data_IF_413853647693
#
_entry.id   IF_413853647693
#
_cell.length_a   1.000
_cell.length_b   1.000
_cell.length_c   1.000
_cell.angle_alpha   90.00
_cell.angle_beta   90.00
_cell.angle_gamma   90.00
#
_symmetry.space_group_name_H-M   'P 1'
#
loop_
_entity.id
_entity.type
_entity.pdbx_description
1 polymer ?
#
# COMPACT_ATOMS: atom_id res chain seq x y z
N UNK A 1 2.23 3.25 17.43
CA UNK A 1 1.46 3.41 16.11
C UNK A 1 1.67 2.53 15.15
N UNK A 2 0.72 2.42 14.19
CA UNK A 2 0.94 1.30 13.30
C UNK A 2 1.67 1.97 11.87
N UNK A 3 2.68 0.77 11.51
CA UNK A 3 3.17 1.34 10.49
C UNK A 3 2.35 1.74 9.09
N UNK A 4 2.48 3.39 8.56
CA UNK A 4 1.72 3.83 7.30
C UNK A 4 1.95 2.43 5.84
N UNK A 5 3.25 1.88 5.87
CA UNK A 5 4.04 1.30 4.77
C UNK A 5 3.27 -0.27 4.74
N UNK A 6 3.94 -0.74 6.26
CA UNK A 6 3.44 -2.33 6.00
C UNK A 6 2.72 -2.82 7.60
N UNK A 7 2.22 -2.39 8.05
CA UNK A 7 1.16 -2.11 9.19
C UNK A 7 1.43 -2.27 10.22
N UNK A 8 2.90 -3.25 10.50
CA UNK A 8 3.71 -3.25 11.61
C UNK A 8 3.50 -2.17 12.74
N UNK A 9 4.31 -2.74 13.73
CA UNK A 9 4.83 -1.96 15.25
C UNK A 9 5.67 -1.03 14.67
N UNK A 10 5.03 0.55 15.15
CA UNK A 10 6.11 1.59 14.78
C UNK A 10 6.03 2.43 15.88
N UNK A 11 6.75 3.47 16.10
CA UNK A 11 7.35 4.69 16.80
C UNK A 11 6.62 5.81 15.91
N UNK A 12 6.54 6.38 16.44
CA UNK A 12 6.59 8.23 15.83
C UNK A 12 7.33 8.81 16.45
N UNK A 13 8.27 9.22 15.49
CA UNK A 13 9.32 10.16 16.47
C UNK A 13 9.01 11.17 15.82
N UNK A 14 8.12 12.07 15.07
CA UNK A 14 7.98 13.27 14.56
C UNK A 14 8.55 14.43 15.25
N UNK A 15 9.27 14.91 15.27
CA UNK A 15 10.06 16.28 16.06
C UNK A 15 8.65 17.26 16.24
N UNK A 16 8.73 18.14 16.91
CA UNK A 16 8.30 19.77 17.24
C UNK A 16 8.19 20.33 16.33
N UNK A 17 7.56 21.00 15.53
CA UNK A 17 7.50 21.93 14.48
C UNK A 17 7.67 20.93 13.20
N UNK A 18 7.63 19.88 13.00
CA UNK A 18 7.63 18.57 11.52
C UNK A 18 5.73 18.99 11.18
N UNK A 19 6.39 19.49 10.06
CA UNK A 19 4.85 19.62 9.27
C UNK A 19 4.67 17.94 8.29
N UNK A 20 4.47 16.95 9.25
CA UNK A 20 4.23 15.59 8.52
C UNK A 20 4.58 14.64 9.82
N UNK A 21 4.85 13.29 9.54
CA UNK A 21 4.77 12.21 9.94
C UNK A 21 6.25 11.89 10.37
N UNK A 22 7.17 11.37 10.77
CA UNK A 22 8.43 10.77 10.62
C UNK A 22 8.27 9.34 11.51
N UNK A 23 8.33 7.97 11.12
CA UNK A 23 8.32 7.21 11.56
C UNK A 23 9.37 6.01 11.71
N UNK A 24 9.35 5.26 12.70
CA UNK A 24 10.32 4.38 13.30
C UNK A 24 9.43 3.07 13.10
N UNK A 25 9.74 2.16 11.63
CA UNK A 25 9.36 1.13 12.10
C UNK A 25 10.39 0.08 12.04
N UNK A 26 10.58 -1.65 12.61
CA UNK A 26 11.22 -2.16 12.78
C UNK A 26 11.42 -3.10 11.32
N UNK A 27 10.39 -3.08 10.15
CA UNK A 27 10.32 -3.37 9.17
C UNK A 27 10.82 -2.52 7.67
N UNK A 28 10.67 -1.67 7.93
CA UNK A 28 10.79 -0.49 7.05
C UNK A 28 11.83 0.12 7.32
N UNK A 29 12.08 0.74 8.66
CA UNK A 29 13.49 1.37 8.80
C UNK A 29 12.63 3.03 9.64
N UNK A 30 13.64 3.69 9.36
CA UNK A 30 13.44 5.80 10.15
C UNK A 30 12.84 5.89 8.45
N UNK A 31 11.59 6.84 8.25
CA UNK A 31 11.46 7.72 7.16
C UNK A 31 10.78 8.60 7.86
N UNK A 32 10.16 9.74 6.73
CA UNK A 32 9.43 10.45 7.24
C UNK A 32 8.51 11.13 5.69
N UNK A 33 7.34 11.25 6.04
CA UNK A 33 6.15 11.62 5.27
C UNK A 33 5.92 13.17 5.22
N UNK A 34 5.69 13.81 3.84
CA UNK A 34 5.02 15.05 4.37
C UNK A 34 3.29 15.11 4.39
N UNK A 35 2.78 15.66 5.06
CA UNK A 35 2.00 15.95 5.43
C UNK A 35 0.53 15.70 4.52
N UNK A 36 0.64 16.38 3.67
CA UNK A 36 0.09 16.37 2.49
C UNK A 36 0.17 15.14 1.51
N UNK A 37 0.54 13.84 2.08
CA UNK A 37 1.24 12.80 1.28
C UNK A 37 0.60 11.41 2.25
N UNK A 38 0.76 11.88 3.13
CA UNK A 38 0.10 10.46 4.13
C UNK A 38 -1.33 10.28 3.92
N UNK A 39 -2.21 10.49 3.67
CA UNK A 39 -3.49 10.17 3.36
C UNK A 39 -3.67 9.28 1.66
N UNK A 40 -2.54 9.89 0.87
CA UNK A 40 -2.83 9.32 -0.31
C UNK A 40 -1.56 8.22 -0.27
N UNK A 41 -0.42 7.93 0.62
CA UNK A 41 -0.34 6.68 0.75
C UNK A 41 -0.97 5.64 1.49
N UNK A 42 -2.07 6.32 2.47
CA UNK A 42 -2.97 4.90 3.26
C UNK A 42 -3.81 4.01 2.08
N UNK A 43 -4.06 5.46 1.13
CA UNK A 43 -4.88 5.05 -0.38
C UNK A 43 -4.75 4.13 -1.16
N UNK A 44 -3.57 3.45 -0.87
CA UNK A 44 -2.94 2.64 -1.50
C UNK A 44 -2.44 1.41 -0.37
N UNK A 45 -2.88 0.57 -1.87
CA UNK A 45 -2.47 -1.63 -1.12
C UNK A 45 -1.17 -1.50 -0.48
N UNK A 46 -0.74 -2.41 -0.26
CA UNK A 46 0.66 -2.71 0.55
C UNK A 46 1.40 -2.84 0.10
N UNK A 47 1.56 -3.23 -1.52
CA UNK A 47 2.60 -3.46 -2.27
C UNK A 47 2.80 -2.03 -3.21
N UNK A 48 1.37 -1.16 -3.13
CA UNK A 48 1.90 0.30 -3.76
C UNK A 48 2.58 1.36 -2.66
N UNK A 49 2.09 1.02 -1.46
CA UNK A 49 2.87 1.35 -0.27
C UNK A 49 4.51 1.53 -0.19
N UNK A 50 5.18 0.24 -0.53
CA UNK A 50 6.31 0.07 -0.22
C UNK A 50 7.03 0.21 -1.42
N UNK A 51 6.18 0.54 -2.71
CA UNK A 51 6.60 0.68 -3.78
C UNK A 51 7.39 2.56 -3.83
N UNK A 52 6.30 3.13 -3.15
CA UNK A 52 6.49 4.91 -3.09
C UNK A 52 7.74 4.80 -2.17
N UNK A 53 8.08 4.01 -0.35
CA UNK A 53 8.78 4.08 0.31
C UNK A 53 10.32 4.44 -0.49
N UNK A 54 10.32 2.86 -1.17
CA UNK A 54 11.14 2.27 -1.96
C UNK A 54 11.98 3.56 -3.01
N UNK A 55 11.28 4.32 -3.58
CA UNK A 55 11.59 5.01 -4.76
C UNK A 55 11.77 6.55 -3.93
N UNK A 56 11.20 6.66 -2.58
CA UNK A 56 11.76 7.57 -1.61
C UNK A 56 13.17 7.20 -1.31
N UNK A 57 13.67 6.40 -0.73
CA UNK A 57 14.92 5.55 -0.54
C UNK A 57 15.73 5.69 -1.85
N UNK A 58 15.82 5.10 -3.18
CA UNK A 58 16.57 5.54 -4.03
C UNK A 58 16.61 6.97 -4.30
N UNK A 59 16.24 7.84 -4.20
CA UNK A 59 16.44 9.48 -4.39
C UNK A 59 17.06 10.00 -3.36
N UNK A 60 17.42 9.60 -2.30
CA UNK A 60 18.65 9.94 -1.20
C UNK A 60 19.61 9.39 -1.19
N UNK A 61 20.90 10.48 -0.72
CA UNK A 61 22.01 9.86 -0.67
C UNK A 61 22.19 8.89 0.65
N UNK A 62 23.27 8.36 0.47
CA UNK A 62 23.22 6.92 1.49
C UNK A 62 22.98 7.49 3.17
N UNK A 63 22.50 6.78 3.84
CA UNK A 63 22.71 7.22 5.23
C UNK A 63 21.67 8.48 5.82
N UNK A 64 21.18 9.23 4.60
CA UNK A 64 20.40 9.74 4.76
C UNK A 64 18.74 9.10 4.99
N UNK A 65 17.67 10.13 5.79
CA UNK A 65 16.76 9.39 5.83
C UNK A 65 15.65 9.89 4.44
N UNK A 66 14.85 8.85 4.37
CA UNK A 66 14.25 8.97 2.78
C UNK A 66 12.95 9.58 3.66
N UNK A 67 12.54 10.15 2.49
CA UNK A 67 11.40 11.58 2.56
C UNK A 67 10.38 10.98 1.72
N UNK A 68 8.84 10.74 1.53
CA UNK A 68 8.01 10.85 1.03
C UNK A 68 7.49 11.80 0.52
N UNK A 69 7.81 12.34 -0.91
CA UNK A 69 6.82 13.69 -0.99
C UNK A 69 5.55 13.55 -2.33
N UNK A 70 5.59 14.54 -2.62
CA UNK A 70 4.80 14.76 -3.76
C UNK A 70 5.32 14.33 -4.82
N UNK A 71 6.52 14.42 -4.85
CA UNK A 71 7.56 14.27 -6.19
C UNK A 71 7.46 12.28 -6.63
N UNK A 72 7.70 11.75 -4.91
CA UNK A 72 7.87 10.41 -5.16
C UNK A 72 6.97 9.81 -5.82
N UNK A 73 5.50 10.19 -5.12
CA UNK A 73 4.28 10.11 -5.94
C UNK A 73 4.24 10.06 -7.41
N UNK A 74 5.00 10.99 -7.77
CA UNK A 74 4.89 11.54 -9.40
C UNK A 74 5.80 10.57 -10.17
N UNK A 75 6.49 10.04 -9.54
CA UNK A 75 7.90 9.28 -10.13
C UNK A 75 6.82 7.35 -9.84
N UNK A 76 6.35 6.61 -8.99
CA UNK A 76 5.35 5.89 -8.99
C UNK A 76 4.04 5.67 -9.53
N UNK A 77 3.88 7.00 -10.60
CA UNK A 77 2.56 7.09 -10.64
C UNK A 77 2.66 6.33 -11.95
N UNK A 78 3.16 5.50 -12.65
CA UNK A 78 3.00 4.40 -13.93
C UNK A 78 3.42 3.24 -13.59
N UNK A 79 4.01 2.70 -12.08
CA UNK A 79 4.09 1.81 -11.56
C UNK A 79 2.85 1.71 -10.80
N UNK A 80 2.47 2.23 -9.67
CA UNK A 80 0.97 2.42 -9.61
C UNK A 80 0.06 1.91 -10.08
N UNK A 81 -0.26 2.61 -11.14
CA UNK A 81 -1.47 2.64 -11.91
C UNK A 81 -1.37 0.33 -12.91
N UNK A 82 -0.15 0.12 -12.61
CA UNK A 82 -0.49 -1.14 -13.26
C UNK A 82 -0.79 -2.28 -12.12
N UNK A 83 -0.38 -1.40 -10.85
CA UNK A 83 -0.61 -2.53 -9.64
C UNK A 83 -2.13 -2.91 -9.31
N UNK A 84 -2.33 -1.75 -9.58
CA UNK A 84 -4.53 -1.66 -9.56
C UNK A 84 -5.11 -2.01 -10.40
N UNK A 85 -4.74 -3.08 -11.55
CA UNK A 85 -5.33 -3.36 -12.68
C UNK A 85 -5.53 -5.13 -12.48
N UNK A 86 -5.36 -5.34 -10.98
CA UNK A 86 -5.75 -7.17 -10.59
C UNK A 86 -6.41 -6.95 -9.32
N UNK A 87 -7.89 -7.38 -9.61
CA UNK A 87 -8.71 -7.30 -8.09
C UNK A 87 -8.07 -8.46 -7.47
N UNK A 88 -8.01 -8.51 -5.96
CA UNK A 88 -7.10 -9.51 -5.28
C UNK A 88 -8.41 -10.61 -5.31
N UNK A 89 -8.86 -10.63 -5.88
CA UNK A 89 -10.12 -11.87 -6.18
C UNK A 89 -10.51 -12.89 -7.52
N UNK A 90 -9.80 -13.33 -7.94
CA UNK A 90 -9.94 -14.09 -8.77
C UNK A 90 -9.21 -15.62 -7.94
N UNK A 91 -9.64 -15.94 -6.91
CA UNK A 91 -9.60 -17.33 -5.97
C UNK A 91 -10.65 -18.43 -6.47
N UNK A 92 -9.90 -18.84 -7.60
CA UNK A 92 -10.43 -19.76 -8.41
C UNK A 92 -10.51 -21.29 -7.93
N UNK A 93 -10.72 -21.21 -6.57
CA UNK A 93 -10.08 -22.59 -5.52
C UNK A 93 -11.00 -22.73 -4.21
N UNK A 94 -12.51 -22.67 -4.64
CA UNK A 94 -13.43 -23.05 -3.07
C UNK A 94 -14.78 -23.39 -3.81
N UNK A 95 -14.87 -24.42 -4.57
CA UNK A 95 -15.51 -25.81 -4.23
C UNK A 95 -16.80 -25.67 -4.06
N UNK A 96 -17.51 -26.69 -3.86
CA UNK A 96 -19.41 -26.96 -4.85
C UNK A 96 -20.36 -26.22 -4.08
N UNK A 97 -21.41 -26.50 -4.69
CA UNK A 97 -23.03 -26.34 -4.58
C UNK A 97 -23.68 -27.40 -5.36
N UNK A 98 -23.88 -28.36 -5.18
CA UNK A 98 -24.99 -29.24 -5.85
C UNK A 98 -26.33 -29.05 -5.42
N UNK A 99 -27.00 -28.87 -6.31
CA UNK A 99 -28.50 -28.74 -6.30
C UNK A 99 -29.24 -28.36 -5.54
N UNK A 100 -30.31 -27.63 -6.36
CA UNK A 100 -31.88 -27.48 -6.00
C UNK A 100 -32.45 -26.68 -7.66
N UNK A 101 -33.77 -27.66 -8.34
CA UNK A 101 -34.24 -27.21 -9.03
C UNK A 101 -34.13 -27.27 -10.66
N UNK A 102 -34.16 -28.38 -10.77
CA UNK A 102 -34.70 -28.59 -12.53
C UNK A 102 -36.06 -30.38 -12.28
N UNK A 103 -36.50 -29.71 -11.65
CA UNK A 103 -37.98 -30.68 -12.49
C UNK A 103 -39.00 -29.79 -13.41
N UNK A 104 -38.32 -29.90 -14.76
CA UNK A 104 -39.04 -29.48 -15.89
C UNK A 104 -39.20 -30.62 -16.94
N UNK A 105 -40.11 -31.04 -17.00
CA UNK A 105 -41.26 -31.95 -17.89
C UNK A 105 -40.81 -31.69 -19.19
N UNK A 106 -40.03 -32.95 -20.18
CA UNK A 106 -40.02 -33.23 -21.64
C UNK A 106 -41.03 -34.15 -21.49
N UNK A 107 -42.20 -33.32 -22.31
CA UNK A 107 -43.30 -33.48 -22.88
C UNK A 107 -42.68 -34.10 -24.57
N UNK A 108 -43.12 -35.48 -25.06
CA UNK A 108 -42.90 -35.92 -26.34
C UNK A 108 -41.66 -36.86 -26.51
#
# INVERSE_FOLDING_TARGET
MRCPVCDSRAKDITPSGYRGLSVRCIVDGDYDIDRQCHEALLSLDPSGRHTVLNAAILTVAPGSRPRITAATFVRCRLEIRSAHRTPPYADATKWPTRSLGEANDRNR
#
